data_IF_884341120959
#
_entry.id   IF_884341120959
#
_cell.length_a   1.000
_cell.length_b   1.000
_cell.length_c   1.000
_cell.angle_alpha   90.00
_cell.angle_beta   90.00
_cell.angle_gamma   90.00
#
_symmetry.space_group_name_H-M   'P 1'
#
loop_
_entity.id
_entity.type
_entity.pdbx_description
1 polymer ?
#
# COMPACT_ATOMS: atom_id res chain seq x y z
N UNK A 1 -5.81 27.72 -6.70
CA UNK A 1 -5.55 26.50 -5.65
C UNK A 1 -4.50 27.44 -4.73
N UNK A 2 -4.45 27.92 -3.42
CA UNK A 2 -3.40 28.16 -2.77
C UNK A 2 -2.00 27.23 -2.38
N UNK A 3 -0.98 27.65 -1.80
CA UNK A 3 0.28 26.85 -1.94
C UNK A 3 0.47 25.79 -1.22
N UNK A 4 -1.22 26.24 0.27
CA UNK A 4 -0.70 25.30 0.94
C UNK A 4 -1.52 23.58 0.77
N UNK A 5 -2.65 24.14 0.16
CA UNK A 5 -3.22 22.73 -0.83
C UNK A 5 -2.37 22.22 -1.72
N UNK A 6 -1.35 22.88 -2.46
CA UNK A 6 -0.46 21.83 -3.29
C UNK A 6 0.43 21.20 -2.25
N UNK A 7 1.22 21.44 -1.32
CA UNK A 7 2.13 21.06 -0.19
C UNK A 7 1.41 19.63 0.36
N UNK A 8 0.01 20.05 0.66
CA UNK A 8 -0.82 18.93 1.15
C UNK A 8 -1.01 17.87 -0.01
N UNK A 9 -1.31 18.19 -1.05
CA UNK A 9 -1.64 17.29 -2.24
C UNK A 9 -0.60 16.71 -2.83
N UNK A 10 0.98 17.55 -2.75
CA UNK A 10 2.29 16.81 -3.02
C UNK A 10 2.77 15.47 -1.74
N UNK A 11 2.56 15.88 -0.27
CA UNK A 11 2.91 14.97 0.57
C UNK A 11 1.91 14.30 -0.03
N UNK A 12 0.09 14.36 -0.06
CA UNK A 12 0.16 12.78 -0.69
C UNK A 12 0.21 12.27 -1.51
N UNK A 13 1.14 12.65 -2.36
CA UNK A 13 0.87 12.10 -3.28
C UNK A 13 2.76 11.28 -3.32
N UNK A 14 3.26 11.93 -2.34
CA UNK A 14 4.12 11.34 -2.48
C UNK A 14 4.47 10.49 -1.32
N UNK A 15 3.48 9.88 -0.32
CA UNK A 15 3.35 8.94 0.74
C UNK A 15 2.95 7.84 -0.22
N UNK A 16 1.82 7.78 -1.58
CA UNK A 16 1.53 6.75 -2.03
C UNK A 16 2.98 6.34 -3.23
N UNK A 17 3.93 7.37 -3.70
CA UNK A 17 4.58 7.38 -4.46
C UNK A 17 5.86 6.31 -3.28
N UNK A 18 5.98 6.68 -2.32
CA UNK A 18 6.84 5.88 -0.92
C UNK A 18 6.07 4.75 -0.90
N UNK A 19 5.21 4.37 -0.62
CA UNK A 19 4.17 3.00 -0.61
C UNK A 19 4.54 2.04 -1.50
N UNK A 20 4.45 2.77 -2.88
CA UNK A 20 4.73 2.10 -4.28
C UNK A 20 6.24 1.35 -4.33
N UNK A 21 6.87 2.09 -3.91
CA UNK A 21 8.61 1.88 -4.13
C UNK A 21 8.62 1.11 -3.28
N UNK A 22 7.94 0.96 -2.15
CA UNK A 22 8.36 0.24 -0.88
C UNK A 22 8.30 -1.35 -0.99
N UNK A 23 6.76 -1.09 -1.63
CA UNK A 23 5.86 -2.70 -1.99
C UNK A 23 6.85 -3.57 -2.97
N UNK A 24 7.30 -2.54 -4.00
CA UNK A 24 8.08 -2.84 -5.62
C UNK A 24 9.68 -3.64 -4.20
N UNK A 25 10.46 -2.87 -3.57
CA UNK A 25 10.94 -3.76 -2.87
C UNK A 25 11.29 -4.92 -2.12
N UNK A 26 9.82 -4.84 -1.38
CA UNK A 26 9.27 -5.98 -0.88
C UNK A 26 8.65 -7.45 -1.49
N UNK A 27 8.20 -7.30 -3.11
CA UNK A 27 7.86 -7.57 -3.74
C UNK A 27 8.37 -9.34 -3.29
N UNK A 28 8.09 -10.38 -3.97
CA UNK A 28 8.83 -11.75 -3.26
C UNK A 28 9.77 -11.80 -4.77
N UNK A 29 9.20 -11.32 -5.99
CA UNK A 29 10.18 -11.47 -7.05
C UNK A 29 11.05 -10.09 -7.85
N UNK A 30 11.06 -9.19 -6.51
CA UNK A 30 12.39 -8.20 -6.68
C UNK A 30 11.71 -6.95 -7.37
N UNK A 31 12.47 -6.24 -7.31
CA UNK A 31 11.78 -4.94 -8.18
C UNK A 31 11.81 -4.45 -9.37
N UNK A 32 12.22 -5.52 -9.96
CA UNK A 32 11.76 -5.45 -11.47
C UNK A 32 10.46 -6.50 -11.60
N UNK A 33 9.90 -6.88 -10.88
CA UNK A 33 9.02 -7.80 -12.08
C UNK A 33 7.28 -7.65 -11.52
N UNK A 34 7.07 -6.14 -10.82
CA UNK A 34 5.99 -5.34 -10.53
C UNK A 34 6.08 -4.21 -10.96
N UNK A 35 5.09 -3.81 -11.66
CA UNK A 35 4.98 -2.34 -11.96
C UNK A 35 4.35 -1.52 -11.04
N UNK A 36 4.04 0.11 -11.31
CA UNK A 36 3.58 0.60 -10.22
C UNK A 36 1.90 0.60 -10.50
N UNK A 37 1.32 0.24 -11.76
CA UNK A 37 0.15 0.07 -11.89
C UNK A 37 -1.09 -1.38 -11.27
N UNK A 38 0.90 -2.12 -10.77
CA UNK A 38 0.19 -3.59 -10.07
C UNK A 38 0.66 -3.27 -8.41
N UNK A 39 0.63 -2.32 -8.24
CA UNK A 39 0.88 -2.05 -6.49
C UNK A 39 -0.94 -0.91 -6.44
N UNK A 40 -1.22 -1.28 -5.27
CA UNK A 40 -2.59 -0.41 -4.64
C UNK A 40 -2.22 0.11 -3.14
N UNK A 41 -2.40 1.18 -2.85
CA UNK A 41 -2.67 1.65 -1.76
C UNK A 41 -3.89 1.77 -1.14
N UNK A 42 -4.43 1.15 -0.80
CA UNK A 42 -5.72 0.69 0.12
C UNK A 42 -5.86 1.54 1.97
N UNK A 43 -7.00 2.26 1.60
CA UNK A 43 -7.25 2.97 2.96
C UNK A 43 -8.97 2.53 3.36
N UNK A 44 -8.91 1.62 4.23
CA UNK A 44 -10.03 1.49 4.64
C UNK A 44 -10.95 3.17 5.28
N UNK A 45 -11.82 3.26 4.49
CA UNK A 45 -12.84 4.34 4.80
C UNK A 45 -14.06 3.86 5.80
N UNK A 46 -14.26 2.80 5.63
CA UNK A 46 -15.51 2.11 6.60
C UNK A 46 -15.39 2.10 7.45
N UNK A 47 -14.32 2.16 8.27
CA UNK A 47 -14.09 1.93 9.97
C UNK A 47 -14.34 3.03 10.31
N UNK A 48 -15.99 3.49 10.26
CA UNK A 48 -16.84 4.67 11.35
C UNK A 48 -16.66 5.11 12.37
N UNK A 49 -14.65 4.97 13.27
CA UNK A 49 -14.61 4.99 14.60
C UNK A 49 -13.03 6.50 14.25
N UNK A 50 -13.33 7.36 15.10
CA UNK A 50 -12.10 8.24 15.22
C UNK A 50 -10.66 7.68 15.63
N UNK A 51 -10.58 6.41 14.80
CA UNK A 51 -8.99 5.58 15.02
C UNK A 51 -8.53 6.08 13.87
N UNK A 52 -7.06 6.24 14.01
CA UNK A 52 -5.98 6.36 12.55
C UNK A 52 -6.65 4.76 11.65
N UNK A 53 -7.07 4.98 10.91
CA UNK A 53 -7.23 4.16 9.29
C UNK A 53 -5.46 3.94 9.47
N UNK A 54 -5.75 2.44 9.20
CA UNK A 54 -4.26 1.54 8.87
C UNK A 54 -4.35 1.19 7.11
N UNK A 55 -3.28 2.24 6.62
CA UNK A 55 -3.44 1.79 5.44
C UNK A 55 -2.43 -0.17 5.12
N UNK A 56 -2.74 -0.47 3.75
CA UNK A 56 -2.66 -1.44 2.79
C UNK A 56 -1.94 -1.49 1.81
N UNK A 57 -0.82 -2.55 1.64
CA UNK A 57 -0.56 -3.16 0.05
C UNK A 57 -1.47 -3.56 -0.40
N UNK A 58 -2.37 -3.67 -1.52
CA UNK A 58 -2.55 -4.75 -2.59
C UNK A 58 -2.10 -4.79 -3.71
N UNK A 59 -1.80 -6.23 -3.83
CA UNK A 59 -0.79 -6.50 -5.09
C UNK A 59 -1.97 -6.88 -6.07
N UNK A 60 -1.52 -6.51 -7.34
CA UNK A 60 -2.46 -6.94 -8.55
C UNK A 60 -1.69 -7.99 -9.24
N UNK A 61 -2.81 -8.44 -10.53
CA UNK A 61 -2.13 -9.38 -11.15
C UNK A 61 -3.61 -9.31 -12.57
N UNK A 62 -2.77 -9.46 -13.49
CA UNK A 62 -3.89 -9.06 -14.80
C UNK A 62 -5.04 -8.46 -14.51
N UNK A 63 -5.20 -7.12 -14.09
CA UNK A 63 -5.97 -6.62 -13.58
C UNK A 63 -7.09 -6.74 -12.27
N UNK A 64 -6.48 -7.64 -11.81
CA UNK A 64 -7.50 -7.72 -10.75
C UNK A 64 -6.30 -8.07 -9.29
N UNK A 65 -6.75 -8.65 -7.92
CA UNK A 65 -6.44 -8.58 -7.07
C UNK A 65 -4.96 -10.20 -6.95
N UNK A 66 -4.60 -10.02 -6.25
CA UNK A 66 -3.51 -10.78 -6.94
C UNK A 66 -3.49 -11.97 -5.13
N UNK A 67 -4.43 -11.62 -4.09
CA UNK A 67 -4.34 -12.12 -2.65
C UNK A 67 -3.09 -11.43 -1.66
N UNK A 68 -2.37 -11.29 -2.24
CA UNK A 68 -1.23 -10.77 -1.45
C UNK A 68 -1.06 -9.42 -1.08
N UNK A 69 -1.70 -9.39 0.54
CA UNK A 69 -1.71 -7.65 1.10
C UNK A 69 -0.10 -7.68 2.21
N UNK A 70 0.09 -6.80 1.56
CA UNK A 70 1.31 -6.26 2.71
C UNK A 70 1.05 -5.20 3.93
N UNK A 71 1.20 -5.13 4.96
CA UNK A 71 1.72 -4.39 5.84
C UNK A 71 1.56 -2.90 5.50
N UNK A 72 1.32 -1.76 5.19
CA UNK A 72 2.06 -0.63 5.06
C UNK A 72 1.79 0.29 6.45
N UNK A 73 2.80 1.14 6.68
CA UNK A 73 2.83 2.34 7.60
C UNK A 73 3.31 3.20 6.58
N UNK A 74 3.45 4.47 6.49
CA UNK A 74 3.36 6.17 5.86
C UNK A 74 4.07 6.94 6.78
N UNK A 75 4.86 7.84 7.29
CA UNK A 75 4.74 8.76 7.81
C UNK A 75 5.70 9.83 7.20
N UNK A 76 5.61 10.96 7.19
CA UNK A 76 6.18 12.02 6.92
C UNK A 76 6.86 13.26 7.85
N UNK A 77 7.60 14.28 8.07
CA UNK A 77 8.22 14.97 8.76
C UNK A 77 9.21 15.87 7.59
N UNK A 78 9.21 17.28 7.69
CA UNK A 78 9.23 18.59 7.02
C UNK A 78 9.28 18.29 5.09
N UNK A 79 10.70 18.23 4.31
CA UNK A 79 10.54 17.61 2.99
C UNK A 79 10.18 16.16 2.94
N UNK A 80 10.39 15.34 3.73
CA UNK A 80 10.77 13.49 3.55
C UNK A 80 9.19 13.00 4.13
N UNK A 81 8.78 11.84 2.78
CA UNK A 81 8.43 11.42 2.95
C UNK A 81 9.07 9.80 3.18
N UNK A 82 8.83 8.49 3.96
CA UNK A 82 9.23 7.01 4.40
C UNK A 82 7.73 5.99 4.34
N UNK A 83 7.76 5.25 3.73
CA UNK A 83 7.10 4.29 3.80
C UNK A 83 7.93 2.43 3.65
N UNK A 84 7.29 2.03 4.93
CA UNK A 84 7.36 0.61 5.33
C UNK A 84 6.26 -0.29 4.97
N UNK A 85 7.31 -1.62 3.98
CA UNK A 85 6.14 -2.66 3.69
C UNK A 85 6.74 -3.60 3.83
N UNK A 86 6.09 -4.36 4.50
CA UNK A 86 6.17 -5.95 4.71
C UNK A 86 4.99 -6.87 4.09
N UNK A 87 5.87 -7.46 3.01
CA UNK A 87 5.07 -7.99 1.95
C UNK A 87 4.54 -9.39 2.57
N UNK A 88 3.37 -9.48 2.41
CA UNK A 88 2.06 -10.46 2.66
C UNK A 88 3.14 -11.86 1.95
N UNK A 89 2.93 -12.44 2.78
CA UNK A 89 3.00 -14.31 2.26
C UNK A 89 1.64 -14.64 1.41
N UNK A 90 1.63 -15.50 0.35
CA UNK A 90 -0.04 -15.71 -0.08
C UNK A 90 -0.69 -16.34 1.27
N UNK A 91 -1.87 -15.38 1.25
CA UNK A 91 -3.41 -16.15 2.19
C UNK A 91 -3.29 -17.22 2.00
N UNK A 92 -2.64 -18.90 1.86
CA UNK A 92 -3.95 -19.93 1.63
C UNK A 92 -4.70 -19.71 2.51
N UNK A 93 -5.83 -19.56 1.85
CA UNK A 93 -7.19 -19.77 2.73
C UNK A 93 -7.58 -21.39 2.24
N UNK A 94 -6.75 -22.49 3.12
CA UNK A 94 -7.15 -23.72 3.30
C UNK A 94 -8.19 -23.81 3.84
N UNK A 95 -9.67 -23.47 2.87
CA UNK A 95 -11.32 -24.01 3.70
C UNK A 95 -10.89 -25.68 3.84
N UNK A 96 -10.81 -25.54 4.94
CA UNK A 96 -10.49 -27.66 5.20
C UNK A 96 -11.81 -27.96 4.62
N UNK A 97 -12.42 -28.98 3.91
CA UNK A 97 -13.85 -29.37 3.48
C UNK A 97 -14.66 -30.04 4.82
N UNK A 98 -15.34 -28.93 4.92
CA UNK A 98 -16.70 -29.22 6.09
C UNK A 98 -16.42 -30.82 5.75
N UNK A 99 -15.98 -31.52 6.75
CA UNK A 99 -16.90 -32.75 7.14
C UNK A 99 -17.99 -33.61 7.53
#
# INVERSE_FOLDING_TARGET
MNAANITEMARWLAGRFAAKEAARKAAPGGASTIGWKDVMVRIDKERNGSGSVKPEIVYLKDGGVRGEVGKLSISHDGDYVVATVLAATTRTTTQLPDG
#
